data_IF_487783630757
#
_entry.id   IF_487783630757
#
_cell.length_a   1.000
_cell.length_b   1.000
_cell.length_c   1.000
_cell.angle_alpha   90.00
_cell.angle_beta   90.00
_cell.angle_gamma   90.00
#
_symmetry.space_group_name_H-M   'P 1'
#
loop_
_entity.id
_entity.type
_entity.pdbx_description
1 polymer ?
#
# COMPACT_ATOMS: atom_id res chain seq x y z
N UNK A 1 21.61 -7.19 12.63
CA UNK A 1 20.19 -7.24 13.74
C UNK A 1 18.54 -8.00 12.59
N UNK A 2 18.23 -9.19 13.55
CA UNK A 2 17.14 -9.87 12.59
C UNK A 2 15.47 -9.52 13.57
N UNK A 3 15.03 -8.59 12.36
CA UNK A 3 13.82 -8.06 12.79
C UNK A 3 12.72 -9.79 12.93
N UNK A 4 11.48 -9.73 13.43
CA UNK A 4 10.38 -10.52 13.53
C UNK A 4 9.43 -10.06 12.76
N UNK A 5 8.70 -10.69 12.08
CA UNK A 5 7.67 -10.23 11.59
C UNK A 5 6.47 -11.27 12.19
N UNK A 6 5.42 -10.78 12.87
CA UNK A 6 4.69 -11.35 13.18
C UNK A 6 2.84 -11.49 12.08
N UNK A 7 2.27 -11.65 11.95
CA UNK A 7 1.08 -11.58 10.64
C UNK A 7 0.08 -11.76 11.44
N UNK A 8 -0.84 -11.62 11.87
CA UNK A 8 -2.58 -11.75 12.28
C UNK A 8 -3.65 -11.86 11.14
N UNK A 9 -4.30 -13.25 11.20
CA UNK A 9 -4.74 -13.76 9.88
C UNK A 9 -6.25 -14.30 10.53
N UNK A 10 -6.94 -14.00 9.80
CA UNK A 10 -8.46 -14.30 10.02
C UNK A 10 -10.07 -14.12 9.32
N UNK A 11 -11.00 -14.50 9.00
CA UNK A 11 -12.01 -13.80 8.74
C UNK A 11 -12.14 -12.19 9.26
N UNK A 12 -13.19 -11.65 8.33
CA UNK A 12 -13.71 -10.66 8.87
C UNK A 12 -14.49 -10.07 9.93
N UNK A 13 -14.33 -9.33 11.03
CA UNK A 13 -14.80 -9.44 12.14
C UNK A 13 -14.26 -10.22 13.34
N UNK A 14 -13.50 -11.10 12.90
CA UNK A 14 -12.98 -12.01 14.43
C UNK A 14 -11.85 -11.64 15.29
N UNK A 15 -11.70 -10.64 15.24
CA UNK A 15 -11.07 -9.37 16.17
C UNK A 15 -9.60 -9.53 15.82
N UNK A 16 -9.06 -9.53 14.76
CA UNK A 16 -7.34 -9.44 14.50
C UNK A 16 -7.14 -8.20 14.40
N UNK A 17 -7.70 -6.81 14.51
CA UNK A 17 -7.39 -5.55 14.57
C UNK A 17 -6.98 -5.66 16.42
N UNK A 18 -7.73 -5.82 16.84
CA UNK A 18 -7.89 -6.05 18.44
C UNK A 18 -7.00 -6.68 18.78
N UNK A 19 -6.67 -8.46 18.76
CA UNK A 19 -5.72 -8.91 18.52
C UNK A 19 -4.28 -8.40 18.49
N UNK A 20 -3.89 -8.05 17.76
CA UNK A 20 -2.75 -7.20 16.75
C UNK A 20 -2.23 -5.72 17.91
N UNK A 21 -3.37 -5.22 18.42
CA UNK A 21 -3.49 -4.24 19.35
C UNK A 21 -2.80 -4.69 20.75
N UNK A 22 -3.36 -5.96 20.85
CA UNK A 22 -3.18 -6.69 22.41
C UNK A 22 -1.89 -7.14 22.44
N UNK A 23 -1.24 -8.04 21.30
CA UNK A 23 -0.43 -8.24 21.17
C UNK A 23 1.30 -7.34 21.01
N UNK A 24 0.70 -6.60 20.33
CA UNK A 24 1.99 -5.34 19.77
C UNK A 24 1.79 -4.65 21.83
N UNK A 25 0.74 -4.54 22.47
CA UNK A 25 0.81 -3.91 23.45
C UNK A 25 2.04 -4.48 24.76
N UNK A 26 1.86 -6.06 24.48
CA UNK A 26 2.26 -7.15 25.87
C UNK A 26 3.90 -6.95 24.85
N UNK A 27 4.13 -7.15 23.86
CA UNK A 27 5.45 -7.50 23.23
C UNK A 27 6.20 -6.21 23.39
N UNK A 28 5.60 -4.79 23.84
CA UNK A 28 6.33 -3.55 23.66
C UNK A 28 7.12 -3.57 25.19
N UNK A 29 6.50 -3.95 25.82
CA UNK A 29 7.00 -3.95 27.28
C UNK A 29 8.27 -4.77 27.36
N UNK A 30 8.66 -5.75 26.06
CA UNK A 30 9.91 -6.78 26.15
C UNK A 30 10.55 -5.98 24.90
N UNK A 31 10.43 -5.53 23.89
CA UNK A 31 10.89 -5.03 22.94
C UNK A 31 10.21 -3.01 22.39
N UNK A 32 11.06 -2.36 23.00
CA UNK A 32 10.28 -0.57 22.87
C UNK A 32 10.03 -0.50 21.31
N UNK A 33 11.00 -1.22 20.60
CA UNK A 33 10.69 -0.36 19.07
C UNK A 33 9.57 -1.37 18.31
N UNK A 34 8.94 -2.22 18.99
CA UNK A 34 7.53 -2.45 18.02
C UNK A 34 6.84 -2.25 17.31
N UNK A 35 6.56 -1.97 15.78
CA UNK A 35 5.74 -1.75 15.47
C UNK A 35 4.84 -1.96 14.75
N UNK A 36 3.51 -1.42 15.01
CA UNK A 36 2.28 -1.90 14.86
C UNK A 36 1.67 -1.42 13.52
N UNK A 37 1.29 -2.31 12.50
CA UNK A 37 0.59 -1.87 11.21
C UNK A 37 -0.75 -2.61 11.17
N UNK A 38 -2.09 -1.65 10.75
CA UNK A 38 -2.87 -2.00 10.53
C UNK A 38 -3.66 -1.44 9.07
N UNK A 39 -4.75 -2.72 8.52
CA UNK A 39 -5.75 -1.78 7.74
C UNK A 39 -6.26 -0.60 8.11
N UNK A 40 -6.70 -0.16 8.93
CA UNK A 40 -6.98 1.03 9.10
C UNK A 40 -6.18 1.89 8.97
N UNK A 41 -4.98 2.10 8.84
CA UNK A 41 -3.85 3.15 8.59
C UNK A 41 -3.87 3.59 7.12
N UNK A 42 -3.69 4.56 6.92
CA UNK A 42 -4.09 5.48 5.96
C UNK A 42 -2.63 4.68 4.87
N UNK A 43 -1.27 5.29 5.37
CA UNK A 43 -0.26 4.32 5.25
C UNK A 43 -0.17 3.49 5.80
N UNK A 44 0.91 2.10 5.12
CA UNK A 44 1.18 0.87 5.15
C UNK A 44 2.34 0.83 4.37
N UNK A 45 3.72 -0.10 5.08
CA UNK A 45 4.88 0.01 4.45
C UNK A 45 4.67 -1.07 3.11
N UNK A 46 3.92 -2.18 3.67
CA UNK A 46 4.25 -3.54 3.03
C UNK A 46 2.86 -3.43 2.06
N UNK A 47 1.54 -2.49 2.51
CA UNK A 47 0.19 -2.57 1.40
C UNK A 47 -0.06 -1.47 0.74
N UNK A 48 -0.73 -1.78 -0.45
CA UNK A 48 -0.49 -1.11 -1.31
C UNK A 48 -2.17 -0.73 -1.38
N UNK A 49 -3.05 -0.77 -0.65
CA UNK A 49 -4.52 -0.53 -1.16
C UNK A 49 -4.91 0.68 -1.32
N UNK A 50 -3.80 1.36 -1.07
CA UNK A 50 -4.17 3.41 -1.15
C UNK A 50 -2.85 3.64 -2.58
N UNK A 51 -3.21 2.27 -3.07
CA UNK A 51 -2.29 2.70 -4.68
C UNK A 51 -3.04 2.63 -5.81
N UNK A 52 -2.67 2.93 -6.69
CA UNK A 52 -3.33 3.03 -8.09
C UNK A 52 -1.83 2.70 -8.77
N UNK A 53 -1.84 1.74 -9.97
CA UNK A 53 -0.75 1.67 -10.87
C UNK A 53 -0.92 2.27 -12.30
N UNK A 54 -0.35 3.03 -12.78
CA UNK A 54 -0.61 4.25 -13.96
C UNK A 54 1.44 3.38 -15.22
N UNK A 55 0.60 2.77 -16.15
CA UNK A 55 1.84 2.47 -17.03
C UNK A 55 2.41 4.23 -17.51
N UNK A 56 3.54 4.06 -18.38
CA UNK A 56 3.92 5.34 -19.01
C UNK A 56 3.29 6.21 -19.81
N UNK A 57 2.33 5.38 -20.27
CA UNK A 57 1.11 5.46 -21.54
C UNK A 57 -0.13 6.36 -20.93
N UNK A 58 -0.46 5.76 -19.48
CA UNK A 58 -1.80 6.44 -18.98
C UNK A 58 -1.34 7.49 -18.04
N UNK A 59 -0.42 7.21 -17.51
CA UNK A 59 0.49 8.39 -16.89
C UNK A 59 0.35 9.72 -17.57
N UNK A 60 1.12 9.86 -18.65
CA UNK A 60 0.65 10.74 -19.87
C UNK A 60 -0.42 11.45 -20.92
N UNK A 61 -1.46 10.72 -20.17
CA UNK A 61 -2.89 10.73 -20.53
C UNK A 61 -3.55 12.19 -19.66
N UNK A 62 -2.99 12.03 -18.43
CA UNK A 62 -3.26 12.79 -17.09
C UNK A 62 -2.87 14.55 -17.76
N UNK A 63 -3.77 15.27 -17.94
CA UNK A 63 -3.48 16.48 -18.02
C UNK A 63 -2.42 16.90 -17.11
N UNK A 64 -1.20 17.74 -17.90
CA UNK A 64 0.10 18.51 -17.04
C UNK A 64 -0.35 19.17 -15.47
N UNK A 65 -1.04 19.69 -15.20
CA UNK A 65 -1.44 20.62 -14.01
C UNK A 65 -2.08 19.29 -13.12
N UNK A 66 -3.07 18.25 -13.63
CA UNK A 66 -3.14 17.45 -13.04
C UNK A 66 -1.69 16.23 -12.17
N UNK A 67 -1.15 16.14 -13.54
CA UNK A 67 0.04 14.96 -12.91
C UNK A 67 1.11 15.44 -12.30
N UNK A 68 1.33 17.08 -12.14
CA UNK A 68 2.23 18.09 -11.08
C UNK A 68 1.32 17.34 -9.47
N UNK A 69 0.34 17.33 -9.33
CA UNK A 69 -0.34 16.52 -8.41
C UNK A 69 -0.07 15.34 -7.46
N UNK A 70 0.09 14.33 -8.75
CA UNK A 70 0.03 12.78 -8.31
C UNK A 70 1.20 12.56 -7.54
N UNK A 71 1.42 12.35 -6.20
CA UNK A 71 2.53 11.79 -5.56
C UNK A 71 2.78 10.30 -6.23
N UNK A 72 3.89 10.63 -7.09
CA UNK A 72 4.39 9.38 -8.05
C UNK A 72 5.37 9.13 -7.33
N UNK A 73 5.60 7.25 -7.07
CA UNK A 73 6.91 6.34 -7.32
C UNK A 73 7.50 5.57 -8.53
N UNK A 74 8.22 5.58 -9.20
CA UNK A 74 8.31 4.90 -10.30
C UNK A 74 8.97 3.70 -9.99
N UNK A 75 8.57 2.26 -11.07
CA UNK A 75 8.31 0.98 -10.89
C UNK A 75 9.47 0.83 -12.20
N UNK A 76 10.03 -0.20 -12.37
CA UNK A 76 11.04 -1.08 -13.06
C UNK A 76 10.29 -1.93 -13.61
N UNK A 77 9.38 -2.74 -12.85
CA UNK A 77 8.91 -3.94 -13.31
C UNK A 77 7.96 -4.42 -12.53
N UNK A 78 6.48 -3.98 -13.07
CA UNK A 78 6.21 -3.81 -14.20
C UNK A 78 6.84 -2.16 -14.49
N UNK A 79 7.03 -1.45 -15.47
CA UNK A 79 7.25 -0.32 -15.90
C UNK A 79 6.51 0.67 -15.65
N UNK A 80 6.05 1.84 -14.97
CA UNK A 80 4.86 2.85 -14.25
C UNK A 80 5.07 3.37 -13.17
N UNK A 81 4.15 3.94 -12.86
CA UNK A 81 3.89 4.70 -11.22
C UNK A 81 2.93 4.18 -10.34
N UNK A 82 3.83 4.30 -9.31
CA UNK A 82 2.60 4.19 -8.73
C UNK A 82 2.81 5.23 -7.61
N UNK A 83 0.88 5.31 -7.62
CA UNK A 83 0.27 6.84 -7.43
C UNK A 83 -0.55 6.59 -5.82
N UNK A 84 -0.15 7.06 -4.83
CA UNK A 84 -0.98 7.23 -3.32
C UNK A 84 -1.62 7.96 -3.79
N UNK A 85 -2.95 7.44 -3.25
CA UNK A 85 -4.32 7.74 -3.24
C UNK A 85 -5.14 8.53 -2.18
N UNK A 86 -4.40 8.03 -0.94
CA UNK A 86 -4.89 8.15 0.02
C UNK A 86 -5.07 9.92 0.51
N UNK A 87 -4.33 10.59 -0.15
CA UNK A 87 -4.03 12.07 0.32
C UNK A 87 -4.71 13.10 -1.00
N UNK A 88 -5.20 12.22 -2.00
CA UNK A 88 -5.43 13.06 -3.27
C UNK A 88 -7.23 13.73 -2.88
N UNK A 89 -7.84 15.00 -3.72
CA UNK A 89 -8.44 15.52 -3.64
C UNK A 89 -9.90 14.43 -4.83
N UNK A 90 -10.91 14.16 -4.33
CA UNK A 90 -12.07 13.59 -4.52
C UNK A 90 -11.87 13.03 -6.02
N UNK A 91 -12.05 14.25 -7.05
CA UNK A 91 -12.35 13.97 -8.62
C UNK A 91 -10.87 13.33 -8.97
N UNK A 92 -9.50 13.98 -8.58
CA UNK A 92 -8.64 12.99 -9.02
C UNK A 92 -8.30 11.61 -8.28
N UNK A 93 -8.94 11.78 -6.99
CA UNK A 93 -8.73 10.14 -6.78
C UNK A 93 -9.99 9.34 -7.46
N UNK A 94 -11.14 9.57 -7.94
CA UNK A 94 -12.16 9.04 -8.52
C UNK A 94 -11.52 8.92 -10.35
N UNK A 95 -10.83 9.64 -11.06
CA UNK A 95 -9.76 9.32 -12.32
C UNK A 95 -9.23 8.08 -12.17
N UNK A 96 -8.83 7.60 -10.59
CA UNK A 96 -7.71 7.08 -10.02
C UNK A 96 -8.25 5.87 -9.90
N UNK A 97 -9.37 5.30 -9.67
CA UNK A 97 -10.35 4.31 -9.16
C UNK A 97 -10.27 2.78 -10.73
N UNK A 98 -10.09 3.11 -11.25
CA UNK A 98 -10.20 1.84 -12.37
C UNK A 98 -8.82 1.06 -12.21
N UNK A 99 -7.21 2.41 -11.92
CA UNK A 99 -6.19 2.13 -11.75
C UNK A 99 -5.68 1.65 -10.44
N UNK A 100 -6.68 1.22 -9.43
CA UNK A 100 -5.97 0.69 -7.96
C UNK A 100 -5.60 -0.72 -8.41
N UNK A 101 -5.17 -1.43 -7.14
CA UNK A 101 -3.98 -2.74 -6.96
C UNK A 101 -5.61 -3.13 -6.51
N UNK A 102 -5.23 -4.52 -5.92
CA UNK A 102 -5.99 -5.66 -5.54
C UNK A 102 -7.49 -5.46 -6.23
N UNK A 103 -7.43 -5.73 -7.68
CA UNK A 103 -7.92 -6.75 -8.27
C UNK A 103 -9.06 -5.77 -9.83
N UNK A 104 -8.31 -4.33 -9.47
CA UNK A 104 -8.70 -3.73 -10.70
C UNK A 104 -7.21 -3.71 -11.16
N UNK A 105 -6.76 -4.12 -11.37
CA UNK A 105 -5.33 -4.41 -12.20
C UNK A 105 -4.95 -6.53 -13.05
N UNK A 106 -4.63 -6.21 -13.61
CA UNK A 106 -3.87 -7.60 -14.11
C UNK A 106 -3.38 -7.97 -13.24
N UNK A 107 -3.32 -9.81 -12.65
CA UNK A 107 -2.68 -10.08 -11.66
C UNK A 107 -1.05 -10.14 -11.96
N UNK A 108 -0.33 -10.05 -13.23
CA UNK A 108 0.64 -9.86 -13.56
C UNK A 108 1.50 -8.55 -13.20
N UNK A 109 0.79 -7.39 -13.47
CA UNK A 109 0.81 -5.91 -13.11
C UNK A 109 0.76 -6.22 -11.46
N UNK A 110 0.25 -6.64 -10.66
CA UNK A 110 -0.27 -6.37 -9.17
C UNK A 110 0.80 -7.34 -8.50
N UNK A 111 1.43 -8.61 -8.94
CA UNK A 111 1.98 -10.03 -7.66
C UNK A 111 3.10 -9.23 -8.20
N UNK A 112 3.96 -8.67 -9.08
CA UNK A 112 5.73 -8.36 -9.10
C UNK A 112 5.71 -6.79 -8.42
N UNK A 113 4.35 -6.24 -8.31
CA UNK A 113 4.51 -4.75 -7.46
C UNK A 113 4.62 -4.97 -5.72
N UNK A 114 3.45 -5.99 -5.86
CA UNK A 114 3.19 -6.63 -4.01
C UNK A 114 4.36 -7.08 -3.56
N UNK A 115 5.24 -7.73 -4.48
CA UNK A 115 5.92 -8.44 -3.92
C UNK A 115 7.51 -7.75 -3.75
N UNK A 116 7.87 -6.71 -4.82
CA UNK A 116 8.83 -5.65 -4.27
C UNK A 116 8.51 -5.03 -3.40
N UNK A 117 7.48 -4.55 -3.17
CA UNK A 117 7.26 -3.58 -1.29
C UNK A 117 7.52 -4.60 -0.48
N UNK A 118 7.08 -6.10 -0.54
CA UNK A 118 7.38 -6.72 0.53
C UNK A 118 8.97 -7.18 1.16
N UNK A 119 9.69 -6.82 -0.13
CA UNK A 119 10.82 -7.19 0.09
C UNK A 119 11.63 -5.59 0.52
N UNK A 120 11.17 -4.90 0.12
CA UNK A 120 11.76 -3.59 0.69
C UNK A 120 11.24 -3.15 2.31
N UNK A 121 10.37 -4.04 2.82
CA UNK A 121 9.87 -4.07 4.22
C UNK A 121 10.81 -4.76 4.87
N UNK A 122 11.77 -3.99 5.81
CA UNK A 122 13.12 -4.30 6.83
C UNK A 122 12.94 -3.66 8.44
#
# INVERSE_FOLDING_TARGET
MASRLILLEGVPCTGKTSTARFVSSQVRGWYPDVRLYTDEALWHPADLVNYAFLTPEQYREFPEDERVLLPVEPTEEPKGYLVYTAELYDELREKLEPFKLFGCQPWEVERPLMLARWRQFV
#
